data_IF_114763355093
#
_entry.id   IF_114763355093
#
_cell.length_a   1.000
_cell.length_b   1.000
_cell.length_c   1.000
_cell.angle_alpha   90.00
_cell.angle_beta   90.00
_cell.angle_gamma   90.00
#
_symmetry.space_group_name_H-M   'P 1'
#
loop_
_entity.id
_entity.type
_entity.pdbx_description
1 polymer ?
#
# COMPACT_ATOMS: atom_id res chain seq x y z
N UNK A 1 -77.80 -51.27 -37.51
CA UNK A 1 -77.19 -50.12 -37.33
C UNK A 1 -76.35 -50.19 -36.23
N UNK A 2 -75.32 -51.20 -36.19
CA UNK A 2 -74.02 -51.20 -35.02
C UNK A 2 -73.01 -50.27 -34.84
N UNK A 3 -72.65 -50.01 -33.60
CA UNK A 3 -71.94 -48.62 -33.29
C UNK A 3 -70.83 -49.66 -32.44
N UNK A 4 -69.58 -50.17 -33.50
CA UNK A 4 -68.71 -50.58 -32.39
C UNK A 4 -68.64 -49.23 -31.49
N UNK A 5 -68.10 -49.42 -30.22
CA UNK A 5 -67.22 -48.68 -29.22
C UNK A 5 -66.26 -49.76 -29.07
N UNK A 6 -64.92 -48.75 -29.64
CA UNK A 6 -63.66 -49.19 -29.36
C UNK A 6 -62.63 -48.77 -27.57
N UNK A 7 -62.86 -49.81 -26.99
CA UNK A 7 -61.70 -49.10 -25.57
C UNK A 7 -60.51 -49.47 -26.00
N UNK A 8 -60.16 -48.05 -25.80
CA UNK A 8 -58.39 -47.94 -25.77
C UNK A 8 -58.33 -48.02 -24.17
N UNK A 9 -57.34 -49.08 -23.72
CA UNK A 9 -57.04 -49.16 -22.50
C UNK A 9 -55.58 -48.59 -22.58
N UNK A 10 -55.32 -47.34 -21.89
CA UNK A 10 -54.16 -46.53 -22.26
C UNK A 10 -53.25 -47.51 -20.84
N UNK A 11 -52.27 -48.12 -21.34
CA UNK A 11 -51.10 -48.77 -20.58
C UNK A 11 -50.41 -48.05 -19.51
N UNK A 12 -50.29 -47.93 -18.44
CA UNK A 12 -49.67 -47.21 -17.70
C UNK A 12 -48.45 -47.98 -17.80
N UNK A 13 -47.58 -47.23 -18.27
CA UNK A 13 -46.10 -47.55 -18.53
C UNK A 13 -45.57 -47.27 -16.56
N UNK A 14 -45.45 -48.52 -16.21
CA UNK A 14 -44.86 -48.49 -14.80
C UNK A 14 -43.15 -49.15 -14.90
N UNK A 15 -42.51 -48.04 -14.78
CA UNK A 15 -40.98 -48.09 -14.82
C UNK A 15 -40.70 -49.52 -13.53
N UNK A 16 -39.96 -50.01 -13.76
CA UNK A 16 -39.80 -51.52 -12.51
C UNK A 16 -38.67 -50.71 -11.53
N UNK A 17 -39.35 -51.04 -10.38
CA UNK A 17 -38.90 -49.92 -9.71
C UNK A 17 -37.41 -51.06 -9.24
N UNK A 18 -36.64 -49.84 -8.77
CA UNK A 18 -35.51 -50.89 -8.51
C UNK A 18 -34.79 -51.36 -7.54
N UNK A 19 -35.05 -52.79 -7.47
CA UNK A 19 -34.84 -52.98 -6.03
C UNK A 19 -33.41 -53.10 -5.70
N UNK A 20 -32.77 -52.11 -4.67
CA UNK A 20 -31.70 -52.05 -4.21
C UNK A 20 -31.21 -53.24 -3.23
N UNK A 21 -30.12 -54.09 -3.19
CA UNK A 21 -29.66 -55.03 -2.18
C UNK A 21 -29.21 -54.09 -1.21
N UNK A 22 -29.20 -55.04 0.22
CA UNK A 22 -28.51 -54.69 1.14
C UNK A 22 -27.05 -53.59 0.93
N UNK A 23 -26.20 -54.58 0.21
CA UNK A 23 -24.80 -53.88 -0.39
C UNK A 23 -24.75 -52.61 -1.27
N UNK A 24 -25.86 -52.60 -1.73
CA UNK A 24 -25.99 -51.54 -2.57
C UNK A 24 -26.82 -49.85 -2.22
N UNK A 25 -27.45 -50.68 -0.57
CA UNK A 25 -27.31 -49.43 0.28
C UNK A 25 -26.69 -49.26 1.12
N UNK A 26 -25.68 -49.77 1.39
CA UNK A 26 -24.44 -49.96 2.61
C UNK A 26 -23.55 -48.86 1.00
N UNK A 27 -23.20 -48.80 0.28
CA UNK A 27 -22.39 -48.37 -0.47
C UNK A 27 -22.47 -47.40 -0.85
N UNK A 28 -24.22 -46.63 -1.45
CA UNK A 28 -24.62 -45.59 -1.46
C UNK A 28 -24.52 -44.63 0.18
N UNK A 29 -24.11 -45.18 1.37
CA UNK A 29 -24.23 -44.54 1.96
C UNK A 29 -22.82 -43.95 2.68
N UNK A 30 -21.92 -45.05 2.44
CA UNK A 30 -20.51 -44.75 2.39
C UNK A 30 -20.12 -43.60 1.18
N UNK A 31 -20.63 -43.90 0.37
CA UNK A 31 -20.14 -43.04 -0.69
C UNK A 31 -20.84 -41.21 -0.14
N UNK A 32 -22.22 -41.42 0.46
CA UNK A 32 -22.75 -40.43 0.87
C UNK A 32 -21.99 -39.39 2.10
N UNK A 33 -21.65 -39.98 2.80
CA UNK A 33 -20.72 -39.69 3.88
C UNK A 33 -19.36 -39.13 3.32
N UNK A 34 -18.76 -40.21 2.26
CA UNK A 34 -17.53 -39.34 1.76
C UNK A 34 -17.51 -37.95 1.21
N UNK A 35 -18.60 -37.81 0.40
CA UNK A 35 -19.27 -36.84 -0.26
C UNK A 35 -19.06 -35.71 0.45
N UNK A 36 -20.10 -35.89 1.95
CA UNK A 36 -19.84 -34.87 2.82
C UNK A 36 -19.20 -34.40 3.88
N UNK A 37 -17.91 -35.41 3.47
CA UNK A 37 -16.69 -35.25 4.52
C UNK A 37 -15.61 -34.10 3.37
N UNK A 38 -15.66 -34.16 2.21
CA UNK A 38 -15.33 -33.50 1.10
C UNK A 38 -15.93 -32.02 0.82
N UNK A 39 -17.03 -32.37 1.17
CA UNK A 39 -17.47 -31.14 1.37
C UNK A 39 -17.05 -29.76 2.28
N UNK A 40 -17.23 -30.85 3.60
CA UNK A 40 -16.52 -30.06 4.68
C UNK A 40 -15.11 -29.92 4.46
N UNK A 41 -14.35 -30.63 4.05
CA UNK A 41 -12.95 -29.99 4.15
C UNK A 41 -12.92 -28.81 3.01
N UNK A 42 -13.52 -28.90 1.73
CA UNK A 42 -13.23 -27.73 0.70
C UNK A 42 -14.07 -26.38 1.31
N UNK A 43 -15.16 -26.55 2.16
CA UNK A 43 -15.78 -25.47 2.60
C UNK A 43 -14.78 -25.00 3.25
N UNK A 44 -14.07 -25.48 4.63
CA UNK A 44 -13.31 -25.42 5.70
C UNK A 44 -12.29 -24.52 5.01
N UNK A 45 -11.50 -25.23 3.86
CA UNK A 45 -10.30 -24.51 3.08
C UNK A 45 -10.88 -23.24 2.34
N UNK A 46 -11.93 -23.34 1.91
CA UNK A 46 -12.77 -21.85 1.01
C UNK A 46 -12.94 -20.73 2.06
N UNK A 47 -13.15 -21.16 3.58
CA UNK A 47 -13.32 -20.10 4.43
C UNK A 47 -12.04 -19.46 5.07
N UNK A 48 -11.21 -20.42 4.97
CA UNK A 48 -10.05 -20.28 5.56
C UNK A 48 -9.24 -19.54 4.51
N UNK A 49 -9.10 -19.75 3.34
CA UNK A 49 -8.47 -18.82 2.16
C UNK A 49 -9.70 -17.19 2.21
N UNK A 50 -11.20 -17.30 2.24
CA UNK A 50 -11.38 -15.92 2.73
C UNK A 50 -11.11 -14.94 3.86
N UNK A 51 -10.97 -15.81 4.76
CA UNK A 51 -10.55 -15.01 6.02
C UNK A 51 -9.11 -14.45 5.44
N UNK A 52 -7.70 -15.42 5.18
CA UNK A 52 -6.56 -14.72 4.69
C UNK A 52 -6.33 -13.65 4.01
N UNK A 53 -7.41 -13.84 2.71
CA UNK A 53 -7.53 -12.64 1.91
C UNK A 53 -7.91 -11.12 2.45
N UNK A 54 -9.37 -11.25 3.61
CA UNK A 54 -9.56 -10.17 4.34
C UNK A 54 -8.81 -9.95 4.70
N UNK A 55 -7.99 -10.40 5.50
CA UNK A 55 -6.60 -10.14 6.85
C UNK A 55 -5.67 -9.44 5.78
N UNK A 56 -5.38 -9.86 4.79
CA UNK A 56 -4.34 -9.45 3.80
C UNK A 56 -4.38 -7.91 3.20
N UNK A 57 -6.14 -7.99 2.47
CA UNK A 57 -6.36 -6.81 2.38
C UNK A 57 -6.60 -5.73 3.10
N UNK A 58 -6.87 -5.77 4.63
CA UNK A 58 -7.08 -5.02 5.85
C UNK A 58 -5.01 -4.51 5.83
N UNK A 59 -4.19 -5.53 5.89
CA UNK A 59 -2.77 -5.06 6.11
C UNK A 59 -2.23 -3.67 4.90
N UNK A 60 -2.78 -4.06 4.00
CA UNK A 60 -2.70 -3.64 2.25
C UNK A 60 -2.86 -2.22 2.48
N UNK A 61 -4.34 -2.25 3.02
CA UNK A 61 -4.81 -0.67 3.03
C UNK A 61 -4.20 -0.13 4.40
N UNK A 62 -3.95 -0.25 5.34
CA UNK A 62 -3.40 0.45 6.49
C UNK A 62 -1.90 0.62 6.10
N UNK A 63 -1.32 -0.04 5.10
CA UNK A 63 0.13 0.14 4.63
C UNK A 63 0.05 1.32 3.61
N UNK A 64 -0.93 1.33 2.39
CA UNK A 64 -1.13 1.90 1.41
C UNK A 64 -1.65 3.65 2.55
N UNK A 65 -2.59 3.36 3.51
CA UNK A 65 -2.54 5.00 4.18
C UNK A 65 -1.23 5.36 4.74
N UNK A 66 -0.39 4.52 5.38
CA UNK A 66 0.50 5.06 5.83
C UNK A 66 1.71 5.30 5.11
N UNK A 67 1.70 4.67 3.64
CA UNK A 67 2.79 4.80 2.84
C UNK A 67 2.58 6.26 1.66
N UNK A 68 1.60 6.70 2.25
CA UNK A 68 0.74 7.50 0.90
C UNK A 68 0.80 8.92 1.72
N UNK A 69 0.74 9.39 3.25
CA UNK A 69 1.04 10.32 3.79
C UNK A 69 2.03 11.43 3.86
N UNK A 70 1.70 12.28 2.16
CA UNK A 70 2.64 13.46 2.44
C UNK A 70 2.48 14.27 3.22
N UNK A 71 3.97 14.08 4.41
CA UNK A 71 3.98 15.37 5.07
C UNK A 71 3.98 16.78 4.48
N UNK A 72 4.99 17.32 3.67
CA UNK A 72 5.52 18.34 2.92
C UNK A 72 5.40 17.95 1.99
N UNK A 73 5.26 19.03 0.97
CA UNK A 73 5.63 19.27 -0.70
C UNK A 73 6.55 20.61 -0.58
N UNK A 74 7.46 20.79 -1.47
CA UNK A 74 8.11 22.14 -1.54
C UNK A 74 8.10 22.00 -2.96
N UNK A 75 7.93 23.00 -3.93
CA UNK A 75 8.35 22.87 -5.39
C UNK A 75 10.01 24.01 -5.17
N UNK A 76 10.55 23.93 -6.21
CA UNK A 76 11.77 24.75 -6.30
C UNK A 76 11.48 26.52 -7.25
N UNK A 77 12.50 26.97 -6.76
CA UNK A 77 12.02 28.40 -7.19
C UNK A 77 12.85 28.77 -8.68
N UNK A 78 12.73 29.09 -9.65
CA UNK A 78 13.32 29.90 -10.85
C UNK A 78 13.37 30.58 -11.38
N UNK A 79 14.19 32.25 -11.11
CA UNK A 79 13.36 33.26 -11.98
C UNK A 79 14.11 33.95 -12.76
N UNK A 80 13.79 34.02 -14.11
CA UNK A 80 12.03 34.53 -14.28
C UNK A 80 11.63 33.60 -15.10
N UNK A 81 11.85 32.23 -15.67
CA UNK A 81 11.30 31.47 -16.38
C UNK A 81 11.54 30.14 -15.97
N UNK A 82 11.36 29.74 -15.07
CA UNK A 82 10.92 28.27 -14.62
C UNK A 82 9.76 27.40 -14.88
N UNK A 83 9.87 27.43 -16.03
CA UNK A 83 8.26 26.31 -16.37
C UNK A 83 8.23 25.17 -16.03
N UNK A 84 9.09 24.48 -15.54
CA UNK A 84 9.05 22.96 -15.09
C UNK A 84 9.70 23.00 -13.49
N UNK A 85 9.22 23.49 -12.71
CA UNK A 85 9.86 23.42 -10.99
C UNK A 85 10.01 21.89 -10.69
N UNK A 86 11.00 21.48 -9.94
CA UNK A 86 11.54 20.50 -9.43
C UNK A 86 10.55 19.98 -7.61
N UNK A 87 10.33 19.39 -7.74
CA UNK A 87 9.16 19.09 -6.63
C UNK A 87 10.06 18.17 -5.53
N UNK A 88 10.08 18.42 -4.21
CA UNK A 88 10.33 17.38 -3.21
C UNK A 88 9.11 17.30 -2.17
N UNK A 89 8.78 15.95 -2.07
CA UNK A 89 7.49 15.51 -1.48
C UNK A 89 8.72 14.74 0.23
N UNK A 90 7.66 15.13 0.83
CA UNK A 90 8.34 14.58 2.07
C UNK A 90 7.30 13.91 3.04
N UNK A 91 7.56 12.29 2.86
CA UNK A 91 6.49 11.94 3.38
C UNK A 91 6.91 10.75 4.91
N UNK A 92 5.98 10.04 5.34
CA UNK A 92 7.03 9.27 6.91
C UNK A 92 7.51 8.60 6.51
N UNK A 93 7.96 8.16 5.82
CA UNK A 93 9.09 7.09 5.49
C UNK A 93 9.94 7.28 4.80
N UNK A 94 9.66 8.03 3.42
CA UNK A 94 10.64 8.12 2.39
C UNK A 94 11.05 9.71 2.01
N UNK A 95 11.69 10.51 0.93
CA UNK A 95 11.61 11.46 0.54
C UNK A 95 11.79 11.19 -0.65
N UNK A 96 11.30 11.87 -1.59
CA UNK A 96 10.61 12.16 -2.95
C UNK A 96 11.24 12.89 -3.87
N UNK A 97 12.52 13.23 -4.45
CA UNK A 97 12.55 14.16 -5.74
C UNK A 97 12.08 14.10 -6.77
N UNK A 98 11.54 14.84 -7.43
CA UNK A 98 11.10 14.68 -8.88
C UNK A 98 11.89 16.25 -9.34
N UNK A 99 12.99 16.02 -10.32
CA UNK A 99 13.10 16.50 -11.56
C UNK A 99 12.65 17.17 -12.56
N UNK A 100 12.34 17.99 -12.79
CA UNK A 100 11.63 17.98 -14.07
C UNK A 100 12.06 18.89 -15.43
N UNK A 101 12.23 18.32 -16.61
CA UNK A 101 13.03 18.55 -17.54
C UNK A 101 11.70 18.93 -18.71
N UNK A 102 12.14 20.03 -19.90
CA UNK A 102 11.01 20.18 -21.08
C UNK A 102 10.37 18.90 -21.20
N UNK A 103 11.09 17.62 -21.85
CA UNK A 103 10.36 16.59 -22.22
C UNK A 103 10.69 15.37 -21.72
N UNK A 104 11.07 15.52 -20.07
CA UNK A 104 11.45 14.28 -19.36
C UNK A 104 11.26 14.52 -17.81
N UNK A 105 10.92 13.54 -17.21
CA UNK A 105 11.15 13.77 -15.49
C UNK A 105 12.10 12.93 -15.00
N UNK A 106 13.47 12.67 -13.98
CA UNK A 106 13.73 11.84 -13.21
C UNK A 106 13.25 12.11 -11.63
N UNK A 107 13.19 10.63 -11.10
CA UNK A 107 12.14 10.71 -9.95
C UNK A 107 13.34 9.90 -8.81
N UNK A 108 13.65 10.47 -7.79
CA UNK A 108 14.54 9.84 -6.65
C UNK A 108 13.43 9.94 -6.02
N UNK A 109 13.77 8.74 -5.09
CA UNK A 109 13.46 8.42 -4.05
C UNK A 109 13.88 7.43 -3.12
N UNK A 110 14.05 8.25 -1.77
CA UNK A 110 15.24 7.50 -0.26
C UNK A 110 14.11 7.32 1.00
N UNK A 111 14.73 6.22 1.52
CA UNK A 111 13.94 5.74 2.27
C UNK A 111 14.54 6.58 3.63
N UNK A 112 13.78 6.92 4.47
CA UNK A 112 14.44 7.99 5.91
C UNK A 112 15.54 7.49 6.64
N UNK A 113 15.36 6.30 6.86
CA UNK A 113 16.26 5.11 7.39
C UNK A 113 17.98 4.80 6.61
N UNK A 114 17.71 5.52 5.18
CA UNK A 114 19.04 5.02 4.57
C UNK A 114 19.81 6.64 4.52
N UNK A 115 18.91 7.85 4.88
CA UNK A 115 19.51 8.72 4.92
C UNK A 115 20.62 9.00 5.72
N UNK A 116 21.96 9.38 5.74
CA UNK A 116 23.07 9.53 6.13
C UNK A 116 23.14 10.95 6.61
N UNK A 117 23.24 12.00 5.75
CA UNK A 117 22.97 13.53 6.19
C UNK A 117 22.17 14.21 4.71
N UNK A 118 21.92 15.22 5.47
CA UNK A 118 20.97 16.57 4.95
C UNK A 118 21.61 17.76 4.97
N UNK A 119 22.50 18.20 3.91
CA UNK A 119 23.28 19.63 3.86
C UNK A 119 22.25 20.32 3.36
N UNK A 120 22.40 21.76 3.18
CA UNK A 120 21.91 22.99 3.06
C UNK A 120 23.16 24.05 2.06
N UNK A 121 23.29 24.31 1.36
CA UNK A 121 24.44 25.01 0.53
C UNK A 121 23.57 26.34 0.33
N UNK A 122 23.80 27.49 0.81
CA UNK A 122 23.38 28.89 0.76
C UNK A 122 23.59 29.40 -0.50
N UNK A 123 22.89 29.94 -1.29
CA UNK A 123 23.27 31.19 -2.07
C UNK A 123 22.71 32.26 -2.03
N UNK A 124 22.82 33.37 -2.47
CA UNK A 124 22.07 34.88 -2.54
C UNK A 124 20.72 34.92 -2.17
N UNK A 125 20.19 34.18 -3.33
CA UNK A 125 18.63 33.89 -3.48
C UNK A 125 18.19 32.95 -2.84
N UNK A 126 18.69 31.82 -3.05
CA UNK A 126 17.61 30.46 -3.31
C UNK A 126 19.28 29.71 -2.29
N UNK A 127 18.90 28.80 -2.36
CA UNK A 127 19.65 27.40 -1.58
C UNK A 127 19.53 26.32 -2.29
N UNK A 128 20.53 25.23 -2.02
CA UNK A 128 20.43 23.89 -2.62
C UNK A 128 20.48 22.84 -1.52
N UNK A 129 19.47 22.20 -1.54
CA UNK A 129 19.62 21.03 -0.34
C UNK A 129 19.93 19.58 -1.05
N UNK A 130 20.73 18.96 -0.40
CA UNK A 130 21.80 17.70 -0.45
C UNK A 130 21.18 16.80 0.29
N UNK A 131 20.92 15.38 -0.32
CA UNK A 131 20.49 14.76 0.45
C UNK A 131 21.18 12.91 -0.07
N UNK A 132 22.30 12.84 1.27
CA UNK A 132 23.07 12.12 1.23
C UNK A 132 22.47 10.70 1.47
N UNK A 133 22.98 10.01 0.82
CA UNK A 133 21.91 8.36 0.94
C UNK A 133 22.85 7.44 1.08
N UNK A 134 23.46 6.40 1.86
CA UNK A 134 23.71 5.28 2.32
C UNK A 134 23.83 4.16 0.79
N UNK A 135 22.83 4.28 0.19
CA UNK A 135 22.20 3.18 -0.30
C UNK A 135 22.62 3.00 -1.95
N UNK A 136 22.95 4.43 -2.45
CA UNK A 136 23.06 4.80 -4.32
C UNK A 136 24.58 4.83 -4.41
N UNK A 137 24.60 4.47 -5.59
CA UNK A 137 26.45 4.44 -6.13
C UNK A 137 26.80 5.52 -6.34
N UNK A 138 25.61 6.96 -6.40
CA UNK A 138 25.65 8.36 -6.31
C UNK A 138 24.88 8.53 -5.39
N UNK A 139 25.83 9.24 -4.11
CA UNK A 139 25.81 9.53 -2.56
C UNK A 139 24.77 10.51 -2.61
N UNK A 140 24.38 11.45 -3.35
CA UNK A 140 23.88 12.88 -3.35
C UNK A 140 23.20 12.78 -4.22
N UNK A 141 21.64 13.15 -3.88
CA UNK A 141 20.58 13.63 -4.61
C UNK A 141 20.09 15.12 -4.59
N UNK A 142 20.51 16.18 -5.48
CA UNK A 142 20.76 17.71 -5.24
C UNK A 142 19.60 17.95 -5.66
N UNK A 143 18.99 19.28 -5.04
CA UNK A 143 17.45 20.21 -5.15
C UNK A 143 17.66 21.64 -5.15
N UNK A 144 18.45 21.95 -6.52
CA UNK A 144 18.65 23.36 -6.86
C UNK A 144 17.64 24.53 -5.87
N UNK A 145 17.39 25.54 -5.99
CA UNK A 145 16.95 27.17 -6.18
C UNK A 145 15.21 26.73 -5.49
N UNK A 146 15.95 26.28 -4.38
CA UNK A 146 14.70 26.44 -2.98
C UNK A 146 14.86 27.77 -2.30
N UNK A 147 13.56 28.37 -1.64
CA UNK A 147 13.63 29.12 -0.97
C UNK A 147 14.44 29.04 0.56
N UNK A 148 15.33 29.66 0.57
CA UNK A 148 15.92 29.59 1.90
C UNK A 148 15.38 28.80 3.58
N UNK A 149 14.64 29.64 3.44
CA UNK A 149 13.42 28.96 4.13
C UNK A 149 12.73 27.91 4.39
N UNK A 150 12.37 27.65 3.03
CA UNK A 150 11.51 26.30 2.66
C UNK A 150 13.20 25.09 2.83
N UNK A 151 13.92 24.78 2.50
CA UNK A 151 14.96 24.15 2.12
C UNK A 151 15.24 24.56 3.99
N UNK A 152 15.74 24.53 5.01
CA UNK A 152 15.60 24.82 6.23
C UNK A 152 14.47 24.09 6.94
N UNK A 153 13.38 24.17 6.52
CA UNK A 153 12.00 23.69 6.80
C UNK A 153 12.11 21.98 6.47
N UNK A 154 12.54 21.48 4.96
CA UNK A 154 12.32 20.77 4.66
C UNK A 154 13.49 19.84 5.50
N UNK A 155 14.58 20.14 5.75
CA UNK A 155 15.71 19.93 6.50
C UNK A 155 15.45 19.02 7.76
N UNK A 156 14.57 20.49 8.66
CA UNK A 156 14.05 19.70 9.92
C UNK A 156 13.33 18.96 9.65
N UNK A 157 12.33 18.42 8.71
CA UNK A 157 11.20 17.55 9.04
C UNK A 157 11.82 16.20 8.72
N UNK A 158 12.88 16.24 7.98
CA UNK A 158 13.48 14.60 7.29
C UNK A 158 14.41 14.54 8.90
N UNK A 159 15.20 15.94 9.44
CA UNK A 159 16.08 15.60 10.40
C UNK A 159 15.14 14.51 11.78
N UNK A 160 14.05 15.46 11.75
CA UNK A 160 13.01 14.67 12.81
C UNK A 160 12.43 13.21 12.88
N UNK A 161 11.95 13.19 11.05
CA UNK A 161 11.62 11.48 10.73
C UNK A 161 12.78 11.01 11.32
N UNK A 162 14.07 11.08 11.12
CA UNK A 162 15.44 10.24 11.09
C UNK A 162 15.35 9.95 12.98
N UNK A 163 15.14 10.99 13.32
CA UNK A 163 15.00 10.83 15.03
C UNK A 163 13.71 9.79 15.51
N UNK A 164 12.56 9.65 14.54
CA UNK A 164 11.68 8.66 15.24
C UNK A 164 11.81 7.59 14.52
N UNK A 165 12.58 7.60 13.77
CA UNK A 165 12.75 5.95 12.75
C UNK A 165 14.29 5.53 13.69
N UNK A 166 15.08 6.09 14.01
CA UNK A 166 15.86 5.28 14.87
C UNK A 166 15.21 4.91 16.22
N UNK A 167 14.41 5.40 17.12
CA UNK A 167 14.02 5.58 18.10
C UNK A 167 12.74 4.42 18.34
N UNK A 168 12.14 4.31 16.66
CA UNK A 168 11.10 3.02 16.54
C UNK A 168 9.87 3.66 17.00
N UNK A 169 9.48 4.94 16.97
CA UNK A 169 8.26 5.77 17.26
C UNK A 169 7.57 5.76 15.87
N UNK A 170 6.24 5.08 16.62
CA UNK A 170 5.19 5.00 15.64
C UNK A 170 4.41 6.69 15.67
N UNK A 171 4.28 6.87 14.54
CA UNK A 171 3.50 8.04 13.40
C UNK A 171 2.37 7.89 13.57
N UNK A 172 1.62 6.59 13.61
CA UNK A 172 0.24 6.59 13.48
C UNK A 172 -0.81 7.10 14.37
N UNK A 173 -0.28 7.45 15.30
CA UNK A 173 -1.65 8.24 16.16
C UNK A 173 -1.31 9.26 15.82
N UNK A 174 -0.22 10.36 15.25
CA UNK A 174 -0.24 11.87 14.83
C UNK A 174 -1.21 11.85 13.71
N UNK A 175 -2.02 12.99 13.82
CA UNK A 175 -2.38 13.73 12.22
C UNK A 175 -1.49 14.47 12.31
N UNK A 176 -1.38 14.79 10.49
CA UNK A 176 -0.17 15.71 9.22
C UNK A 176 0.66 16.99 10.37
N UNK A 177 -0.50 17.09 10.88
CA UNK A 177 0.07 18.74 11.95
C UNK A 177 0.78 18.63 13.28
N UNK A 178 -0.07 18.10 13.93
CA UNK A 178 0.36 17.79 15.39
C UNK A 178 2.35 17.26 14.93
N UNK A 179 1.82 16.10 13.78
CA UNK A 179 3.60 15.66 13.50
C UNK A 179 4.34 16.06 12.87
N UNK A 180 3.88 17.37 12.40
CA UNK A 180 4.94 18.65 11.64
C UNK A 180 5.74 19.11 12.57
N UNK A 181 4.46 19.59 13.74
CA UNK A 181 4.75 20.33 15.33
C UNK A 181 5.84 19.43 15.47
N UNK A 182 5.84 18.22 15.82
CA UNK A 182 6.59 17.32 16.99
C UNK A 182 7.78 17.31 16.11
N UNK A 183 8.31 16.80 15.41
CA UNK A 183 9.48 17.14 13.85
C UNK A 183 10.45 18.21 14.31
N UNK A 184 9.67 19.22 13.92
CA UNK A 184 10.32 20.72 14.31
C UNK A 184 10.64 20.63 15.36
N UNK A 185 10.25 20.40 16.61
CA UNK A 185 10.31 20.83 17.99
C UNK A 185 12.21 19.89 18.08
N UNK A 186 11.81 18.76 17.87
CA UNK A 186 13.03 17.51 17.63
C UNK A 186 14.27 18.43 17.17
N UNK A 187 14.35 18.43 15.90
CA UNK A 187 15.31 19.24 15.09
C UNK A 187 16.04 20.51 15.42
N UNK A 188 15.01 21.19 16.51
CA UNK A 188 15.80 22.82 16.70
C UNK A 188 16.80 22.42 17.49
N UNK A 189 18.25 22.44 16.96
CA UNK A 189 19.62 22.85 17.42
C UNK A 189 19.45 24.16 18.10
N UNK A 190 19.20 23.46 19.58
CA UNK A 190 19.21 24.83 20.53
C UNK A 190 20.80 25.12 20.40
N UNK A 191 21.48 26.24 19.81
CA UNK A 191 22.81 26.87 19.57
C UNK A 191 23.10 27.90 20.84
N UNK A 192 23.57 26.83 21.99
CA UNK A 192 24.14 27.23 23.17
C UNK A 192 25.00 28.28 23.41
N UNK A 193 24.82 29.52 23.62
CA UNK A 193 25.56 30.92 23.51
C UNK A 193 26.27 30.56 24.66
#
# INVERSE_FOLDING_TARGET
MNTAMTNQSGGVNIKPEKLYTQNDIDNLLEQSEDDHRQAREINRENWASKKRKRLNKRKVEKLVKKSNRILVSISSHALPFDFFPDILNIEEKRVTIINRHLLSSEVHSVDIKNISNILINNSILFSQLVIISKTFEENEIKLNNLLTKDAVFARRIVEGLRIFENENIDTSGYTKKELIQKLKELSTTKIVK
#
